data_IF_799425979035
#
_entry.id   IF_799425979035
#
_cell.length_a   1.000
_cell.length_b   1.000
_cell.length_c   1.000
_cell.angle_alpha   90.00
_cell.angle_beta   90.00
_cell.angle_gamma   90.00
#
_symmetry.space_group_name_H-M   'P 1'
#
loop_
_entity.id
_entity.type
_entity.pdbx_description
1 polymer ?
#
# COMPACT_ATOMS: atom_id res chain seq x y z
N UNK A 1 -48.04 -2.54 -50.89
CA UNK A 1 -46.57 -2.55 -51.30
C UNK A 1 -46.00 -1.10 -50.26
N UNK A 2 -45.31 -1.63 -48.99
CA UNK A 2 -44.63 -0.05 -48.89
C UNK A 2 -43.13 -0.47 -49.06
N UNK A 3 -42.35 -0.34 -49.53
CA UNK A 3 -40.83 -0.75 -49.61
C UNK A 3 -40.29 0.12 -48.31
N UNK A 4 -39.70 -0.78 -47.62
CA UNK A 4 -39.13 -0.16 -46.79
C UNK A 4 -37.62 0.41 -47.19
N UNK A 5 -37.02 1.76 -46.56
CA UNK A 5 -35.49 2.06 -47.05
C UNK A 5 -34.24 1.19 -46.77
N UNK A 6 -33.17 0.65 -47.00
CA UNK A 6 -32.19 -0.21 -46.66
C UNK A 6 -31.35 0.09 -45.40
N UNK A 7 -31.89 -0.74 -44.24
CA UNK A 7 -30.76 -0.14 -43.11
C UNK A 7 -29.39 -0.20 -43.64
N UNK A 8 -29.06 1.02 -43.63
CA UNK A 8 -27.48 1.40 -43.65
C UNK A 8 -26.55 0.49 -42.61
N UNK A 9 -25.86 -0.45 -42.79
CA UNK A 9 -25.14 -1.66 -42.28
C UNK A 9 -23.93 -0.62 -42.07
N UNK A 10 -23.96 0.48 -40.68
CA UNK A 10 -22.61 1.00 -40.54
C UNK A 10 -21.39 -0.49 -40.18
N UNK A 11 -20.51 -1.10 -41.08
CA UNK A 11 -19.50 -2.09 -39.84
C UNK A 11 -18.55 -0.69 -40.00
N UNK A 12 -17.69 -1.45 -39.38
CA UNK A 12 -16.73 -1.03 -38.86
C UNK A 12 -15.98 0.45 -39.14
N UNK A 13 -15.91 1.66 -38.63
CA UNK A 13 -14.85 2.48 -38.85
C UNK A 13 -13.59 2.10 -37.97
N UNK A 14 -12.22 1.72 -38.47
CA UNK A 14 -11.62 1.66 -37.84
C UNK A 14 -11.36 3.42 -37.03
N UNK A 15 -11.57 3.61 -36.07
CA UNK A 15 -11.60 5.14 -35.51
C UNK A 15 -10.16 5.33 -35.22
N UNK A 16 -9.67 5.84 -35.91
CA UNK A 16 -8.14 6.06 -36.08
C UNK A 16 -8.18 7.36 -34.62
N UNK A 17 -7.66 6.97 -33.20
CA UNK A 17 -7.20 7.41 -32.29
C UNK A 17 -7.17 9.07 -32.68
N UNK A 18 -8.07 10.60 -32.37
CA UNK A 18 -7.77 11.53 -32.63
C UNK A 18 -7.28 12.43 -31.50
N UNK A 19 -6.54 13.22 -31.72
CA UNK A 19 -6.35 14.82 -31.02
C UNK A 19 -7.03 14.17 -29.21
N UNK A 20 -8.30 14.52 -29.71
CA UNK A 20 -9.74 14.73 -28.61
C UNK A 20 -9.23 13.35 -27.75
N UNK A 21 -9.00 12.12 -27.98
CA UNK A 21 -8.93 10.79 -27.07
C UNK A 21 -8.07 10.61 -26.63
N UNK A 22 -6.40 11.35 -27.28
CA UNK A 22 -5.43 11.62 -26.29
C UNK A 22 -5.79 12.23 -25.61
N UNK A 23 -6.14 13.75 -25.48
CA UNK A 23 -6.39 14.47 -24.16
C UNK A 23 -7.17 14.12 -23.54
N UNK A 24 -8.32 13.24 -23.36
CA UNK A 24 -9.35 12.74 -22.50
C UNK A 24 -8.46 11.80 -21.40
N UNK A 25 -7.64 10.85 -22.51
CA UNK A 25 -6.81 9.61 -21.84
C UNK A 25 -6.33 10.60 -20.86
N UNK A 26 -5.22 11.39 -21.50
CA UNK A 26 -4.34 12.03 -20.33
C UNK A 26 -5.01 12.79 -19.46
N UNK A 27 -6.34 13.45 -19.44
CA UNK A 27 -7.12 14.36 -18.04
C UNK A 27 -7.56 12.92 -17.14
N UNK A 28 -7.70 11.87 -17.65
CA UNK A 28 -8.32 10.83 -16.82
C UNK A 28 -7.10 10.31 -16.08
N UNK A 29 -5.67 9.82 -16.72
CA UNK A 29 -4.57 9.34 -16.22
C UNK A 29 -4.20 10.63 -14.67
N UNK A 30 -4.13 11.86 -15.47
CA UNK A 30 -4.28 13.07 -14.39
C UNK A 30 -4.93 12.93 -13.29
N UNK A 31 -6.44 12.73 -13.42
CA UNK A 31 -7.60 12.87 -12.18
C UNK A 31 -6.96 11.25 -11.74
N UNK A 32 -6.83 10.42 -11.99
CA UNK A 32 -6.26 9.26 -11.16
C UNK A 32 -4.91 9.56 -10.86
N UNK A 33 -3.98 10.22 -11.07
CA UNK A 33 -2.85 10.17 -10.14
C UNK A 33 -3.12 11.23 -9.12
N UNK A 34 -3.76 11.83 -9.26
CA UNK A 34 -4.40 12.83 -7.97
C UNK A 34 -5.44 12.16 -7.29
N UNK A 35 -6.48 11.58 -7.42
CA UNK A 35 -6.61 10.57 -6.24
C UNK A 35 -5.99 9.52 -5.51
N UNK A 36 -5.25 9.09 -6.24
CA UNK A 36 -4.40 8.29 -5.80
C UNK A 36 -3.00 9.04 -4.65
N UNK A 37 -2.70 9.91 -4.87
CA UNK A 37 -1.65 11.17 -4.32
C UNK A 37 -2.73 11.47 -2.60
N UNK A 38 -4.27 11.74 -3.11
CA UNK A 38 -4.84 11.76 -1.33
C UNK A 38 -5.12 11.06 -1.21
N UNK A 39 -5.66 10.00 -1.67
CA UNK A 39 -5.67 8.39 -1.23
C UNK A 39 -4.42 7.69 -0.05
N UNK A 40 -3.43 7.96 -0.82
CA UNK A 40 -1.80 8.00 0.06
C UNK A 40 -1.91 8.79 1.31
N UNK A 41 -1.87 10.01 1.21
CA UNK A 41 -2.13 10.76 2.41
C UNK A 41 -2.54 10.73 3.44
N UNK A 42 -4.04 10.22 2.91
CA UNK A 42 -5.16 9.84 4.34
C UNK A 42 -4.85 8.63 4.96
N UNK A 43 -4.50 7.48 3.48
CA UNK A 43 -3.87 6.44 4.44
C UNK A 43 -2.67 6.70 5.31
N UNK A 44 -1.47 7.29 5.11
CA UNK A 44 -0.27 7.66 6.06
C UNK A 44 -1.26 8.21 7.48
N UNK A 45 -2.11 8.82 7.30
CA UNK A 45 -2.78 9.63 8.40
C UNK A 45 -3.43 8.48 9.50
N UNK A 46 -4.15 7.60 8.62
CA UNK A 46 -5.14 6.59 9.68
C UNK A 46 -4.11 5.56 10.19
N UNK A 47 -2.69 5.57 8.86
CA UNK A 47 -1.64 4.56 9.95
C UNK A 47 -0.77 4.84 11.01
N UNK A 48 -0.68 6.44 11.07
CA UNK A 48 -0.34 6.79 12.75
C UNK A 48 -1.29 6.69 13.15
N UNK A 49 -2.39 7.31 13.21
CA UNK A 49 -4.07 7.08 13.87
C UNK A 49 -3.80 5.82 14.79
N UNK A 50 -4.14 4.65 14.01
CA UNK A 50 -4.21 3.56 14.12
C UNK A 50 -3.25 2.68 15.32
N UNK A 51 -1.93 2.93 14.87
CA UNK A 51 -0.58 2.79 15.32
C UNK A 51 -0.53 3.17 17.17
N UNK A 52 -0.93 4.59 16.85
CA UNK A 52 -1.17 4.93 18.54
C UNK A 52 -2.34 4.49 19.42
N UNK A 53 -3.44 4.51 18.72
CA UNK A 53 -4.37 3.63 19.29
C UNK A 53 -4.07 2.16 19.42
N UNK A 54 -3.11 1.78 19.22
CA UNK A 54 -2.68 0.53 19.59
C UNK A 54 -1.68 0.30 20.75
N UNK A 55 -1.06 1.52 20.87
CA UNK A 55 -0.59 1.83 22.12
C UNK A 55 1.21 2.42 21.32
N UNK A 56 1.40 2.06 20.36
CA UNK A 56 3.05 2.48 19.78
C UNK A 56 3.22 3.76 19.92
N UNK A 57 4.30 4.30 20.57
CA UNK A 57 4.98 5.21 21.25
C UNK A 57 6.03 5.98 20.02
N UNK A 58 5.85 7.56 19.87
CA UNK A 58 7.27 7.97 19.23
C UNK A 58 6.73 7.74 17.47
N UNK A 59 5.47 6.90 17.11
CA UNK A 59 5.47 6.76 15.66
C UNK A 59 5.93 8.06 14.99
N UNK A 60 6.93 7.66 14.07
CA UNK A 60 7.04 9.23 12.96
C UNK A 60 6.67 8.54 11.81
N UNK A 61 6.22 8.98 11.21
CA UNK A 61 5.89 8.64 9.54
C UNK A 61 6.34 9.30 8.76
N UNK A 62 7.35 8.75 7.96
CA UNK A 62 8.12 9.69 6.67
C UNK A 62 8.24 9.16 5.06
N UNK A 63 7.76 9.88 4.28
CA UNK A 63 7.93 9.94 2.73
C UNK A 63 9.24 9.78 2.04
N UNK A 64 9.49 8.99 1.91
CA UNK A 64 11.40 9.15 1.38
C UNK A 64 10.71 9.56 -0.07
N UNK A 65 11.32 10.72 -0.96
CA UNK A 65 11.56 11.00 -2.29
C UNK A 65 12.20 10.15 -3.10
N UNK A 66 11.10 9.29 -3.79
CA UNK A 66 11.48 8.01 -4.56
C UNK A 66 10.65 8.19 -6.36
N UNK A 67 11.09 8.75 -7.26
CA UNK A 67 10.79 8.50 -8.18
C UNK A 67 10.88 7.43 -8.75
N UNK A 68 9.65 6.55 -8.83
CA UNK A 68 9.76 5.05 -9.71
C UNK A 68 8.42 5.35 -10.61
N UNK A 69 8.32 5.13 -11.89
CA UNK A 69 7.34 5.51 -12.72
C UNK A 69 7.51 4.18 -13.64
N UNK A 70 6.59 3.08 -13.50
CA UNK A 70 6.09 1.70 -13.78
C UNK A 70 4.47 2.52 -14.75
N UNK A 71 4.60 1.95 -16.08
CA UNK A 71 3.68 2.32 -16.69
C UNK A 71 1.93 1.83 -15.80
N UNK A 72 1.58 1.53 -15.63
CA UNK A 72 0.55 0.35 -14.63
C UNK A 72 0.54 1.56 -13.31
N UNK A 73 1.09 2.84 -13.16
CA UNK A 73 1.00 2.91 -11.53
C UNK A 73 0.47 4.45 -11.45
N UNK A 74 -0.66 5.16 -10.95
CA UNK A 74 -1.39 5.96 -10.95
C UNK A 74 -0.56 7.13 -9.54
N UNK A 75 0.19 6.67 -8.42
CA UNK A 75 0.69 6.94 -7.62
C UNK A 75 1.88 5.92 -6.63
N UNK A 76 2.89 6.39 -6.04
CA UNK A 76 3.76 5.44 -5.41
C UNK A 76 4.12 6.02 -4.84
N UNK A 77 4.28 5.62 -3.30
CA UNK A 77 4.91 6.55 -1.93
C UNK A 77 5.74 5.21 -1.10
N UNK A 78 6.75 5.84 -0.41
CA UNK A 78 7.20 5.17 0.67
C UNK A 78 7.12 5.83 2.19
N UNK A 79 6.74 4.85 3.12
CA UNK A 79 6.21 5.57 4.58
C UNK A 79 7.33 4.93 5.07
N UNK A 80 8.30 5.56 5.76
CA UNK A 80 9.43 4.65 6.98
C UNK A 80 8.58 5.43 8.33
N UNK A 81 8.30 4.23 9.12
CA UNK A 81 7.79 4.74 10.03
C UNK A 81 8.73 3.74 11.33
N UNK A 82 8.94 4.89 12.21
CA UNK A 82 9.44 4.35 13.68
C UNK A 82 9.03 4.80 14.92
N UNK A 83 8.86 3.51 15.67
CA UNK A 83 7.87 3.57 16.59
C UNK A 83 8.46 2.74 18.10
N UNK A 84 8.08 3.10 19.23
CA UNK A 84 8.40 1.87 20.09
C UNK A 84 7.24 1.00 20.63
N UNK A 85 7.72 0.26 21.07
CA UNK A 85 6.80 -1.00 21.98
C UNK A 85 5.92 0.19 23.16
N UNK A 86 4.64 -0.51 23.38
CA UNK A 86 4.14 0.44 24.88
C UNK A 86 4.80 -0.69 26.43
N UNK A 87 5.88 -0.81 26.52
CA UNK A 87 6.89 -1.08 27.47
C UNK A 87 6.96 -0.11 28.50
N UNK A 88 6.49 -0.59 29.61
CA UNK A 88 7.20 0.56 30.77
C UNK A 88 8.19 -0.15 31.74
N UNK A 89 9.07 0.68 31.88
CA UNK A 89 10.52 0.11 32.54
C UNK A 89 11.85 -0.43 31.85
N UNK A 90 11.30 -1.16 30.87
CA UNK A 90 12.99 -1.54 30.27
C UNK A 90 13.21 -0.59 28.75
N UNK A 91 14.30 -0.47 28.32
CA UNK A 91 14.45 0.28 26.78
C UNK A 91 13.77 -0.28 26.18
N UNK A 92 12.87 0.39 25.45
CA UNK A 92 11.62 0.17 24.77
C UNK A 92 12.08 0.17 23.54
N UNK A 93 12.06 -1.51 22.81
CA UNK A 93 12.66 -1.86 21.57
C UNK A 93 12.20 -0.63 20.61
N UNK A 94 13.19 0.07 19.80
CA UNK A 94 12.40 0.66 18.41
C UNK A 94 12.31 0.18 17.04
N UNK A 95 11.45 0.17 16.78
CA UNK A 95 10.17 -0.73 15.53
C UNK A 95 11.09 0.34 14.02
N UNK A 96 11.36 -0.07 13.08
CA UNK A 96 11.80 0.40 11.91
C UNK A 96 10.89 -0.53 11.44
N UNK A 97 9.70 -0.01 10.13
CA UNK A 97 8.84 -0.31 9.77
C UNK A 97 9.61 0.69 8.23
N UNK A 98 9.46 0.08 7.01
CA UNK A 98 9.66 0.54 5.49
C UNK A 98 8.36 -0.04 4.69
N UNK A 99 7.43 0.61 4.01
CA UNK A 99 5.98 0.14 3.71
C UNK A 99 5.92 0.84 2.24
N UNK A 100 6.26 0.25 1.52
CA UNK A 100 6.26 0.41 0.12
C UNK A 100 5.03 0.69 -0.69
N UNK A 101 4.34 1.77 -0.59
CA UNK A 101 2.97 1.54 -1.09
C UNK A 101 2.92 2.33 -2.52
N UNK A 102 2.11 1.48 -3.20
CA UNK A 102 1.70 1.84 -4.65
C UNK A 102 -0.23 1.62 -4.68
N UNK A 103 -0.07 2.42 -5.76
CA UNK A 103 -1.57 2.63 -6.26
C UNK A 103 -1.70 2.88 -7.99
N UNK A 104 -2.33 1.76 -8.51
CA UNK A 104 -2.47 1.38 -9.64
C UNK A 104 -3.82 1.82 -10.65
N UNK A 105 -3.54 1.86 -11.78
CA UNK A 105 -4.08 2.59 -12.55
C UNK A 105 -5.92 1.88 -12.30
N UNK A 106 -5.63 0.82 -12.40
CA UNK A 106 -6.97 0.22 -11.68
C UNK A 106 -7.64 0.03 -10.64
N UNK A 107 -7.13 0.94 -10.07
CA UNK A 107 -7.74 1.34 -8.50
C UNK A 107 -7.57 0.23 -7.47
N UNK A 108 -6.31 0.08 -7.39
CA UNK A 108 -5.79 -1.36 -6.27
C UNK A 108 -4.52 -0.67 -5.26
N UNK A 109 -4.52 -0.43 -4.13
CA UNK A 109 -3.40 -0.32 -3.64
C UNK A 109 -2.77 -1.63 -3.34
N UNK A 110 -1.28 -1.59 -3.59
CA UNK A 110 -0.54 -2.61 -3.12
C UNK A 110 1.22 -2.68 -2.58
N UNK A 111 0.99 -3.25 -1.71
CA UNK A 111 2.30 -3.14 -0.85
C UNK A 111 3.05 -4.34 -0.81
N UNK A 112 3.97 -4.24 -1.74
CA UNK A 112 5.29 -5.45 -2.10
C UNK A 112 6.67 -4.94 -1.17
N UNK A 113 7.59 -5.78 -0.83
CA UNK A 113 8.42 -5.81 -0.32
C UNK A 113 8.47 -4.64 0.88
N UNK A 114 7.44 -5.03 1.58
CA UNK A 114 7.54 -4.29 3.30
C UNK A 114 9.02 -4.68 4.40
N UNK A 115 9.20 -4.10 4.87
CA UNK A 115 10.28 -4.39 6.35
C UNK A 115 9.53 -4.33 7.31
N UNK A 116 10.29 -5.11 7.89
CA UNK A 116 10.04 -4.96 9.57
C UNK A 116 11.56 -5.56 10.04
N UNK A 117 11.91 -4.24 10.66
CA UNK A 117 13.32 -4.85 11.75
C UNK A 117 14.16 -5.59 10.79
N UNK A 118 14.39 -5.45 9.59
CA UNK A 118 14.91 -6.02 8.78
C UNK A 118 14.31 -7.20 8.38
N UNK A 119 13.50 -7.96 8.86
CA UNK A 119 12.55 -8.83 8.10
C UNK A 119 11.30 -8.72 6.54
N UNK A 120 11.64 -8.60 5.74
CA UNK A 120 10.88 -8.67 4.24
C UNK A 120 9.81 -9.84 4.26
N UNK A 121 8.63 -8.90 4.02
CA UNK A 121 7.36 -9.31 4.43
C UNK A 121 7.36 -10.02 2.87
N UNK A 122 7.09 -11.26 3.17
CA UNK A 122 7.20 -12.23 1.65
C UNK A 122 6.15 -12.12 0.84
N UNK A 123 4.95 -12.28 0.81
CA UNK A 123 3.46 -11.67 0.28
C UNK A 123 3.03 -10.07 0.33
N UNK A 124 2.94 -9.90 -0.94
CA UNK A 124 2.16 -8.48 -1.23
C UNK A 124 1.09 -8.41 -0.37
N UNK A 125 0.67 -6.99 -0.19
CA UNK A 125 -0.29 -6.85 0.46
C UNK A 125 -1.25 -6.27 -0.71
N UNK A 126 -2.26 -6.51 -1.20
CA UNK A 126 -3.29 -6.13 -2.33
C UNK A 126 -4.47 -5.72 -1.98
N UNK A 127 -5.58 -4.48 -1.80
CA UNK A 127 -6.53 -4.52 -1.68
C UNK A 127 -6.87 -3.40 -3.09
N UNK A 128 -8.11 -3.43 -3.42
CA UNK A 128 -8.93 -2.55 -3.93
C UNK A 128 -8.98 -1.18 -3.60
N UNK A 129 -9.12 -0.12 -3.82
CA UNK A 129 -9.40 1.53 -3.44
C UNK A 129 -10.67 1.05 -2.42
N UNK A 130 -11.13 0.89 -1.36
CA UNK A 130 -12.02 0.98 -0.96
C UNK A 130 -12.55 2.85 -0.54
N UNK A 131 -13.77 2.78 0.12
CA UNK A 131 -14.12 4.15 0.45
C UNK A 131 -13.91 4.31 2.21
N UNK A 132 -13.96 3.24 3.14
CA UNK A 132 -12.85 3.18 4.23
C UNK A 132 -11.60 3.29 4.25
N UNK A 133 -11.09 4.29 4.39
CA UNK A 133 -9.11 4.32 4.36
C UNK A 133 -8.93 3.88 6.06
N UNK A 134 -9.81 3.77 6.70
CA UNK A 134 -9.70 3.67 8.03
C UNK A 134 -9.59 1.77 8.40
N UNK A 135 -10.31 1.19 7.59
CA UNK A 135 -10.47 0.07 7.98
C UNK A 135 -9.23 -0.65 6.69
N UNK A 136 -8.66 0.02 5.62
CA UNK A 136 -7.03 -0.50 5.08
C UNK A 136 -6.11 -0.40 5.76
N UNK A 137 -5.84 1.09 6.59
CA UNK A 137 -5.38 1.10 7.60
C UNK A 137 -4.78 -0.08 8.75
N UNK A 138 -6.26 -0.38 9.50
CA UNK A 138 -6.26 -1.50 10.26
C UNK A 138 -6.04 -2.46 9.71
N UNK A 139 -5.97 -3.16 8.64
CA UNK A 139 -5.80 -4.31 8.40
C UNK A 139 -4.41 -4.35 7.48
N UNK A 140 -3.98 -3.17 7.25
CA UNK A 140 -2.63 -3.42 6.79
C UNK A 140 -1.58 -3.60 7.99
N UNK A 141 -2.15 -2.55 9.20
CA UNK A 141 -1.24 -2.84 10.82
C UNK A 141 -1.68 -4.04 10.96
N UNK A 142 -2.35 -5.05 11.05
CA UNK A 142 -3.25 -6.04 11.40
C UNK A 142 -2.33 -6.94 10.51
N UNK A 143 -2.11 -6.90 9.34
CA UNK A 143 -1.50 -8.36 8.52
C UNK A 143 0.14 -8.20 8.77
N UNK A 144 0.73 -6.50 8.23
CA UNK A 144 1.97 -7.12 9.29
C UNK A 144 2.28 -7.39 10.33
N UNK A 145 1.51 -7.05 11.30
CA UNK A 145 1.70 -7.46 12.50
C UNK A 145 1.79 -8.79 13.04
N UNK A 146 1.01 -9.83 12.51
CA UNK A 146 0.51 -10.92 12.61
C UNK A 146 1.95 -11.92 12.13
N UNK A 147 2.53 -11.05 10.48
CA UNK A 147 3.21 -12.03 9.87
C UNK A 147 4.79 -11.72 10.65
N UNK A 148 4.80 -10.64 10.70
CA UNK A 148 5.93 -10.25 11.94
C UNK A 148 6.06 -10.92 13.44
N UNK A 149 4.93 -11.55 14.01
CA UNK A 149 4.91 -12.37 15.14
C UNK A 149 5.60 -13.47 14.78
N UNK A 150 4.68 -14.32 14.00
CA UNK A 150 4.67 -15.62 13.04
C UNK A 150 6.26 -15.84 12.93
N UNK A 151 6.91 -14.69 12.21
CA UNK A 151 8.51 -14.89 12.31
C UNK A 151 9.30 -15.13 13.34
N UNK A 152 8.80 -14.29 14.47
CA UNK A 152 9.32 -13.99 15.42
C UNK A 152 9.33 -15.65 16.34
N UNK A 153 7.96 -16.07 16.36
CA UNK A 153 7.41 -17.31 16.76
C UNK A 153 8.63 -18.36 16.11
N UNK A 154 8.77 -18.69 15.31
CA UNK A 154 9.57 -18.99 14.22
C UNK A 154 11.12 -19.22 14.27
N UNK A 155 11.41 -18.32 14.51
CA UNK A 155 13.04 -17.87 14.92
C UNK A 155 13.45 -17.75 16.38
N UNK A 156 12.79 -17.33 17.58
CA UNK A 156 12.56 -17.74 18.76
C UNK A 156 12.55 -19.69 18.93
N UNK A 157 11.71 -20.44 18.14
CA UNK A 157 11.56 -22.10 18.11
C UNK A 157 12.83 -22.36 17.60
N UNK A 158 13.75 -21.67 16.83
CA UNK A 158 15.31 -21.81 16.29
C UNK A 158 16.53 -22.03 16.86
N UNK A 159 16.42 -20.91 18.14
CA UNK A 159 17.19 -20.68 19.31
C UNK A 159 17.22 -21.67 19.97
N UNK A 160 18.26 -22.38 20.22
CA UNK A 160 18.61 -23.36 21.06
C UNK A 160 18.73 -22.04 22.75
N UNK A 161 17.69 -22.10 23.29
CA UNK A 161 17.82 -22.02 25.23
C UNK A 161 19.56 -21.61 25.21
N UNK A 162 19.86 -20.49 25.50
CA UNK A 162 21.43 -20.85 26.36
C UNK A 162 20.74 -21.32 27.52
N UNK A 163 21.66 -22.40 26.90
CA UNK A 163 21.81 -23.09 28.60
C UNK A 163 22.27 -22.73 29.27
N UNK A 164 21.14 -22.22 30.62
CA UNK A 164 21.94 -21.74 31.73
C UNK A 164 22.87 -22.78 32.22
N UNK A 165 23.71 -22.78 31.47
CA UNK A 165 24.79 -24.30 32.78
C UNK A 165 26.10 -22.88 32.82
N UNK A 166 25.64 -22.68 35.07
CA UNK A 166 26.76 -22.23 35.67
C UNK A 166 27.87 -21.38 35.45
N UNK A 167 27.96 -20.29 35.89
CA UNK A 167 28.74 -20.19 36.87
C UNK A 167 28.38 -19.41 37.48
#
# INVERSE_FOLDING_TARGET
MMTLPPSATRRGHDATPCALDFAQILYIRQEARHRAQTYLEELQTHLQEVLEQRGYRDVRVQQPDAPLSTQDVASMSSLQIRMKLPLEGLESPEFEVHLPLTVTYGGKLVVQGAQVNNFTVPEPFTHPLGTDIAEVAEMLVQGFSERYMEYLLQSAGRAPLPALQNA
#
